data_IF_171789780945
#
_entry.id   IF_171789780945
#
_cell.length_a   1.000
_cell.length_b   1.000
_cell.length_c   1.000
_cell.angle_alpha   90.00
_cell.angle_beta   90.00
_cell.angle_gamma   90.00
#
_symmetry.space_group_name_H-M   'P 1'
#
loop_
_entity.id
_entity.type
_entity.pdbx_description
1 polymer ?
#
# COMPACT_ATOMS: atom_id res chain seq x y z
N UNK A 1 10.66 -0.27 15.23
CA UNK A 1 9.78 0.90 14.94
C UNK A 1 8.76 -0.01 13.55
N UNK A 2 7.62 0.27 13.39
CA UNK A 2 7.10 -0.58 12.81
C UNK A 2 7.10 -0.08 11.42
N UNK A 3 6.95 1.24 11.20
CA UNK A 3 7.08 1.60 9.42
C UNK A 3 8.28 1.07 8.67
N UNK A 4 9.58 0.82 9.77
CA UNK A 4 10.79 0.59 9.50
C UNK A 4 10.63 -0.75 8.65
N UNK A 5 10.31 -1.69 9.75
CA UNK A 5 10.08 -2.80 9.20
C UNK A 5 9.34 -3.23 8.67
N UNK A 6 8.03 -2.67 8.12
CA UNK A 6 7.16 -2.89 7.14
C UNK A 6 8.22 -2.39 5.96
N UNK A 7 8.80 -1.51 5.52
CA UNK A 7 9.79 -1.02 4.41
C UNK A 7 10.69 -2.01 4.15
N UNK A 8 11.42 -2.54 5.38
CA UNK A 8 12.34 -3.62 4.81
C UNK A 8 11.78 -4.46 4.53
N UNK A 9 10.23 -5.22 4.91
CA UNK A 9 10.36 -6.16 4.34
C UNK A 9 9.39 -6.06 2.76
N UNK A 10 8.50 -4.58 2.68
CA UNK A 10 8.46 -4.31 1.16
C UNK A 10 9.67 -4.49 0.04
N UNK A 11 10.94 -4.20 0.29
CA UNK A 11 11.93 -4.26 -0.46
C UNK A 11 12.89 -5.52 -0.47
N UNK A 12 11.96 -6.39 0.42
CA UNK A 12 12.60 -7.58 0.31
C UNK A 12 11.56 -8.23 -1.15
N UNK A 13 10.51 -7.96 -0.58
CA UNK A 13 9.48 -8.68 -1.76
C UNK A 13 9.40 -8.00 -2.96
N UNK A 14 9.87 -6.48 -2.97
CA UNK A 14 9.99 -6.16 -4.15
C UNK A 14 11.74 -6.73 -5.03
N UNK A 15 12.55 -6.93 -4.62
CA UNK A 15 13.96 -8.54 -4.95
C UNK A 15 13.41 -9.36 -5.24
N UNK A 16 12.52 -9.86 -4.31
CA UNK A 16 12.23 -10.88 -4.99
C UNK A 16 11.35 -11.23 -6.28
N UNK A 17 10.63 -10.37 -6.35
CA UNK A 17 9.69 -10.37 -7.75
C UNK A 17 10.00 -9.72 -9.11
N UNK A 18 11.17 -9.05 -8.55
CA UNK A 18 12.61 -8.52 -10.00
C UNK A 18 13.34 -9.60 -10.26
N UNK A 19 13.41 -10.53 -9.31
CA UNK A 19 14.59 -11.71 -9.61
C UNK A 19 13.58 -12.46 -10.23
N UNK A 20 11.98 -12.91 -10.07
CA UNK A 20 11.16 -13.64 -10.89
C UNK A 20 11.20 -13.40 -12.31
N UNK A 21 10.93 -11.96 -12.28
CA UNK A 21 10.73 -11.66 -13.44
C UNK A 21 12.01 -11.20 -14.53
N UNK A 22 13.14 -11.51 -13.90
CA UNK A 22 14.04 -11.10 -14.87
C UNK A 22 14.60 -9.80 -15.02
N UNK A 23 14.22 -8.91 -13.87
CA UNK A 23 13.92 -7.38 -14.16
C UNK A 23 15.67 -6.77 -14.20
N UNK A 24 16.04 -6.02 -15.15
CA UNK A 24 17.55 -4.88 -14.91
C UNK A 24 17.08 -4.09 -13.96
N UNK A 25 16.25 -3.28 -13.76
CA UNK A 25 15.76 -2.30 -13.40
C UNK A 25 14.51 -2.07 -11.98
N UNK A 26 14.39 -1.58 -11.21
CA UNK A 26 13.49 -0.98 -10.67
C UNK A 26 13.04 -0.14 -10.99
N UNK A 27 11.66 1.07 -10.85
CA UNK A 27 11.88 2.57 -11.22
C UNK A 27 10.79 2.77 -10.30
N UNK A 28 9.82 2.20 -10.33
CA UNK A 28 8.73 2.79 -9.14
C UNK A 28 8.22 1.45 -8.21
N UNK A 29 8.33 1.83 -6.95
CA UNK A 29 7.45 0.55 -6.25
C UNK A 29 5.88 1.50 -5.67
N UNK A 30 4.83 1.26 -5.88
CA UNK A 30 3.37 1.69 -5.44
C UNK A 30 2.76 0.79 -4.54
N UNK A 31 2.43 1.20 -3.32
CA UNK A 31 1.78 1.04 -2.13
C UNK A 31 0.73 1.84 -1.82
N UNK A 32 -0.45 0.91 -1.19
CA UNK A 32 -1.53 1.15 -0.32
C UNK A 32 -1.41 1.85 0.61
N UNK A 33 -2.05 2.64 1.62
CA UNK A 33 -2.38 2.75 2.78
C UNK A 33 -3.80 2.62 2.94
N UNK A 34 -4.00 2.52 3.79
CA UNK A 34 -5.61 2.62 4.46
C UNK A 34 -5.79 3.05 5.18
N UNK A 35 -6.87 3.76 6.09
CA UNK A 35 -6.90 4.69 7.64
C UNK A 35 -7.14 3.95 8.23
N UNK A 36 -7.12 2.71 8.26
CA UNK A 36 -7.13 1.52 9.29
C UNK A 36 -5.60 0.93 9.76
N UNK A 37 -5.07 1.48 8.88
CA UNK A 37 -3.80 0.03 8.84
C UNK A 37 -2.89 0.97 10.26
N UNK A 38 -3.15 1.45 10.21
CA UNK A 38 -1.89 2.42 11.86
C UNK A 38 -0.37 2.35 11.18
N UNK A 39 -0.78 2.77 9.49
CA UNK A 39 0.75 2.77 9.54
C UNK A 39 0.91 4.41 9.03
N UNK A 40 2.04 5.38 9.19
CA UNK A 40 2.29 6.57 9.18
C UNK A 40 2.63 6.83 7.47
N UNK A 41 2.35 7.72 7.35
CA UNK A 41 2.80 7.56 5.24
C UNK A 41 4.27 7.95 5.42
N UNK A 42 4.25 9.11 6.65
CA UNK A 42 5.30 10.03 6.21
C UNK A 42 6.76 8.92 6.90
N UNK A 43 6.64 8.08 8.35
CA UNK A 43 7.64 7.40 8.59
C UNK A 43 8.06 6.41 7.33
N UNK A 44 6.77 5.70 6.74
CA UNK A 44 7.09 4.93 5.66
C UNK A 44 7.98 5.66 4.53
N UNK A 45 7.85 6.63 4.22
CA UNK A 45 8.96 7.44 2.87
C UNK A 45 10.19 8.03 4.08
N UNK A 46 10.23 7.97 4.83
CA UNK A 46 11.47 8.32 5.38
C UNK A 46 12.25 7.28 5.29
N UNK A 47 11.81 5.86 6.14
CA UNK A 47 12.26 4.65 6.20
C UNK A 47 12.33 4.04 4.50
N UNK A 48 11.93 4.60 3.97
CA UNK A 48 12.49 3.89 2.54
C UNK A 48 13.43 5.04 2.05
N UNK A 49 13.64 5.99 2.16
CA UNK A 49 14.76 6.96 1.90
C UNK A 49 15.67 6.62 2.14
N UNK A 50 15.98 6.21 3.76
CA UNK A 50 16.90 5.57 4.33
C UNK A 50 17.66 4.16 3.70
N UNK A 51 16.87 3.08 4.19
CA UNK A 51 16.99 2.33 3.19
C UNK A 51 16.94 1.65 2.18
N UNK A 52 16.80 2.87 0.92
CA UNK A 52 16.84 2.43 -0.53
C UNK A 52 18.28 2.01 -1.23
N UNK A 53 18.93 3.22 -0.28
CA UNK A 53 20.67 3.24 -0.46
C UNK A 53 21.54 1.63 -0.29
N UNK A 54 20.68 0.91 0.52
CA UNK A 54 21.74 -0.65 0.82
C UNK A 54 20.44 -1.06 0.12
N UNK A 55 19.78 -1.48 -0.59
CA UNK A 55 19.07 -2.03 -1.45
C UNK A 55 19.64 -2.23 -3.20
N UNK A 56 19.12 -2.97 -4.14
CA UNK A 56 19.66 -3.19 -5.32
C UNK A 56 19.43 -2.22 -6.05
N UNK A 57 18.54 -1.80 -5.99
CA UNK A 57 18.31 -0.56 -7.12
C UNK A 57 17.68 1.19 -5.93
N UNK A 58 18.58 1.42 -5.49
CA UNK A 58 18.85 2.51 -4.91
C UNK A 58 18.24 4.23 -5.48
N UNK A 59 17.94 3.87 -7.17
CA UNK A 59 17.18 4.96 -7.55
C UNK A 59 16.37 4.78 -7.69
N UNK A 60 15.24 3.80 -7.29
CA UNK A 60 13.81 3.38 -7.07
C UNK A 60 13.07 4.27 -6.64
N UNK A 61 11.75 5.13 -6.99
CA UNK A 61 10.80 5.98 -5.88
C UNK A 61 9.04 4.90 -5.59
N UNK A 62 9.19 5.69 -4.67
CA UNK A 62 7.95 5.35 -3.23
C UNK A 62 6.94 6.26 -4.11
N UNK A 63 5.70 5.38 -4.51
CA UNK A 63 4.48 6.31 -4.93
C UNK A 63 3.73 5.73 -3.65
N UNK A 64 2.60 6.75 -2.86
CA UNK A 64 2.05 5.91 -2.14
C UNK A 64 0.67 6.76 -2.55
N UNK A 65 -0.27 5.45 -2.35
CA UNK A 65 -1.48 5.63 -2.68
C UNK A 65 -2.74 5.33 -1.40
N UNK A 66 -3.19 6.50 -1.23
CA UNK A 66 -4.30 6.60 0.25
C UNK A 66 -5.84 6.59 -0.29
N UNK A 67 -6.19 5.16 0.21
CA UNK A 67 -7.30 4.43 -0.14
C UNK A 67 -8.67 5.00 1.10
N UNK A 68 -9.58 4.82 0.83
CA UNK A 68 -10.70 5.12 1.94
C UNK A 68 -11.27 4.04 2.49
N UNK A 69 -11.88 3.72 3.53
CA UNK A 69 -12.28 2.69 3.99
C UNK A 69 -13.52 2.38 3.66
N UNK A 70 -13.91 0.74 3.03
CA UNK A 70 -14.37 0.28 2.38
C UNK A 70 -15.47 -0.72 3.53
N UNK A 71 -16.63 -0.22 3.48
CA UNK A 71 -17.78 -0.68 4.25
C UNK A 71 -18.79 -1.28 3.95
N UNK A 72 -19.33 -2.55 4.55
CA UNK A 72 -20.73 -3.09 3.91
C UNK A 72 -21.72 -2.71 5.56
N UNK A 73 -22.82 -2.08 4.83
CA UNK A 73 -23.50 -1.29 5.82
C UNK A 73 -24.12 -3.37 6.03
N UNK A 74 -24.46 -3.50 7.48
CA UNK A 74 -25.70 -5.05 8.07
C UNK A 74 -26.81 -4.14 8.00
N UNK A 75 -27.33 -3.39 7.69
CA UNK A 75 -28.97 -2.80 7.49
C UNK A 75 -29.88 -2.57 6.33
N UNK A 76 -28.65 -2.12 5.62
CA UNK A 76 -29.14 -2.26 4.15
C UNK A 76 -28.87 -2.62 3.11
N UNK A 77 -27.40 -3.35 3.68
CA UNK A 77 -26.32 -3.93 2.47
C UNK A 77 -25.48 -3.57 1.47
N UNK A 78 -25.52 -1.73 1.88
CA UNK A 78 -25.43 -1.08 0.38
C UNK A 78 -23.55 -0.93 0.85
N UNK A 79 -22.60 -0.75 0.14
CA UNK A 79 -21.01 -0.70 0.34
C UNK A 79 -20.91 1.01 0.03
N UNK A 80 -20.23 0.99 0.51
CA UNK A 80 -19.76 2.43 0.55
C UNK A 80 -18.22 2.58 0.98
N UNK A 81 -17.22 3.80 0.34
CA UNK A 81 -16.19 3.95 0.80
C UNK A 81 -16.30 5.58 1.52
N UNK A 82 -15.52 5.04 3.17
CA UNK A 82 -15.43 6.04 3.70
C UNK A 82 -14.24 7.06 4.01
N UNK A 83 -14.43 8.28 3.49
CA UNK A 83 -13.39 9.00 3.78
C UNK A 83 -12.86 9.82 4.29
N UNK A 84 -13.31 10.00 5.20
CA UNK A 84 -13.42 10.91 6.77
C UNK A 84 -13.73 9.65 7.85
N UNK A 85 -13.41 9.84 8.85
CA UNK A 85 -13.97 9.32 10.52
C UNK A 85 -14.94 8.93 10.33
N UNK A 86 -15.90 9.36 9.36
CA UNK A 86 -17.09 9.68 9.95
C UNK A 86 -18.22 7.91 9.33
N UNK A 87 -17.99 6.89 10.62
CA UNK A 87 -18.47 5.60 10.64
C UNK A 87 -20.04 5.57 10.60
N UNK A 88 -20.32 6.07 9.13
CA UNK A 88 -21.95 5.97 9.01
C UNK A 88 -22.27 5.21 7.72
N UNK A 89 -23.32 4.59 7.40
CA UNK A 89 -24.13 4.53 6.59
C UNK A 89 -23.96 5.87 5.63
N UNK A 90 -23.45 6.04 4.25
CA UNK A 90 -24.22 7.00 3.26
C UNK A 90 -25.64 6.69 2.75
N UNK A 91 -26.22 5.79 2.94
CA UNK A 91 -27.61 5.74 2.46
C UNK A 91 -28.60 5.62 3.70
N UNK A 92 -28.10 4.69 4.32
CA UNK A 92 -29.49 5.08 5.61
C UNK A 92 -28.74 5.47 7.08
N UNK A 93 -27.39 5.84 7.34
CA UNK A 93 -27.15 6.39 8.43
C UNK A 93 -26.88 5.65 9.85
N UNK A 94 -27.10 4.11 9.27
CA UNK A 94 -27.07 3.36 9.94
C UNK A 94 -25.06 3.48 10.67
N UNK A 95 -24.58 2.81 12.15
CA UNK A 95 -23.25 2.96 12.37
C UNK A 95 -22.90 0.76 12.68
N UNK A 96 -23.75 0.27 11.81
CA UNK A 96 -23.58 -1.25 12.08
C UNK A 96 -23.00 -1.54 10.53
N UNK A 97 -21.68 -1.04 10.79
CA UNK A 97 -21.10 -1.72 9.33
C UNK A 97 -20.05 -2.86 9.76
N UNK A 98 -19.43 -3.31 8.57
CA UNK A 98 -18.36 -4.22 8.19
C UNK A 98 -17.47 -4.02 7.47
N UNK A 99 -16.18 -3.81 7.71
CA UNK A 99 -15.25 -2.96 7.41
C UNK A 99 -14.93 -4.26 5.84
N UNK A 100 -15.04 -4.00 5.02
CA UNK A 100 -14.23 -4.86 3.68
C UNK A 100 -12.72 -4.54 3.72
N UNK A 101 -12.30 -3.21 3.29
CA UNK A 101 -11.09 -2.84 2.76
C UNK A 101 -10.34 -1.52 3.34
N UNK A 102 -9.36 -1.22 3.35
CA UNK A 102 -9.03 -0.12 3.50
C UNK A 102 -8.10 0.02 5.08
N UNK A 103 -8.06 -1.47 5.26
CA UNK A 103 -7.16 -1.74 6.95
C UNK A 103 -5.68 -2.14 6.58
N UNK A 104 -5.52 -2.43 5.71
CA UNK A 104 -4.17 -2.63 5.52
C UNK A 104 -3.08 -1.45 4.85
N UNK A 105 -1.91 -2.13 4.62
CA UNK A 105 -0.37 -1.51 4.04
C UNK A 105 -0.23 -2.72 3.26
N UNK A 106 -0.33 -2.56 1.08
CA UNK A 106 0.15 -3.18 0.89
C UNK A 106 1.01 -2.72 -0.55
N UNK A 107 1.62 -3.55 -1.36
CA UNK A 107 2.09 -3.52 -2.52
C UNK A 107 1.22 -3.71 -3.36
N UNK A 108 1.34 -2.60 -3.91
CA UNK A 108 0.36 -2.87 -5.53
C UNK A 108 0.60 -2.82 -6.62
N UNK A 109 2.12 -2.06 -6.96
CA UNK A 109 2.50 -2.55 -8.08
C UNK A 109 4.07 -1.92 -8.18
N UNK A 110 4.63 -2.80 -9.04
CA UNK A 110 6.16 -2.40 -9.34
C UNK A 110 6.48 -2.15 -10.73
N UNK A 111 7.09 -1.41 -11.25
CA UNK A 111 7.32 -0.50 -12.10
C UNK A 111 9.09 -0.68 -12.59
N UNK A 112 9.07 -2.11 -13.45
CA UNK A 112 10.17 -2.65 -13.27
C UNK A 112 11.02 -2.65 -15.18
N UNK A 113 12.17 -2.55 -15.63
CA UNK A 113 12.61 -2.84 -16.51
C UNK A 113 12.78 -4.33 -16.98
N UNK A 114 12.84 -5.13 -17.94
CA UNK A 114 12.83 -6.74 -18.00
C UNK A 114 13.95 -6.53 -19.35
N UNK A 115 14.56 -7.34 -19.27
CA UNK A 115 15.95 -7.93 -20.19
C UNK A 115 15.05 -8.53 -21.33
N UNK A 116 15.07 -8.07 -22.32
CA UNK A 116 14.22 -8.19 -23.73
C UNK A 116 15.32 -9.53 -24.10
N UNK A 117 14.63 -10.58 -23.82
CA UNK A 117 15.61 -11.87 -24.75
C UNK A 117 14.92 -11.90 -25.85
N UNK A 118 15.74 -11.30 -26.77
CA UNK A 118 15.42 -10.77 -27.94
C UNK A 118 15.25 -12.47 -28.83
#
# INVERSE_FOLDING_TARGET
MHEESLVRSLLRQVEDLAQQHHATEVEDIEVEIGPLSGVESLLVREAFERLKDGCKWPNCTLTITFVGLMVLCNQCSTESELVDFQFVCTQCGSTSLRVLGGDAFRLLNVRMQIESVG
#
